data_IF_245401013930
#
_entry.id   IF_245401013930
#
_cell.length_a   1.000
_cell.length_b   1.000
_cell.length_c   1.000
_cell.angle_alpha   90.00
_cell.angle_beta   90.00
_cell.angle_gamma   90.00
#
_symmetry.space_group_name_H-M   'P 1'
#
loop_
_entity.id
_entity.type
_entity.pdbx_description
1 polymer ?
#
# COMPACT_ATOMS: atom_id res chain seq x y z
N UNK A 1 35.60 31.26 -53.93
CA UNK A 1 36.36 29.52 -53.08
C UNK A 1 37.13 30.14 -51.83
N UNK A 2 36.79 29.66 -50.58
CA UNK A 2 35.71 29.61 -50.38
C UNK A 2 36.02 29.56 -48.26
N UNK A 3 34.99 29.53 -47.89
CA UNK A 3 34.45 28.81 -46.77
C UNK A 3 35.83 28.29 -45.29
N UNK A 4 35.05 28.73 -44.21
CA UNK A 4 34.39 27.94 -43.34
C UNK A 4 33.06 28.29 -42.36
N UNK A 5 31.83 27.84 -42.68
CA UNK A 5 31.10 27.92 -41.70
C UNK A 5 31.37 26.59 -40.90
N UNK A 6 31.62 26.55 -39.69
CA UNK A 6 30.75 25.08 -38.73
C UNK A 6 29.64 26.05 -37.87
N UNK A 7 28.53 24.79 -37.92
CA UNK A 7 27.40 24.86 -37.06
C UNK A 7 27.94 24.20 -35.93
N UNK A 8 27.26 25.00 -34.97
CA UNK A 8 26.39 24.19 -33.50
C UNK A 8 27.50 22.83 -33.40
N UNK A 9 27.06 23.41 -31.37
CA UNK A 9 27.06 22.17 -30.66
C UNK A 9 26.31 22.94 -29.78
N UNK A 10 25.52 22.53 -29.22
CA UNK A 10 24.90 23.01 -28.20
C UNK A 10 25.00 21.83 -27.14
N UNK A 11 25.92 21.99 -26.01
CA UNK A 11 26.43 21.04 -25.20
C UNK A 11 25.10 20.46 -24.26
N UNK A 12 24.32 19.64 -24.16
CA UNK A 12 23.73 18.92 -23.57
C UNK A 12 24.05 18.46 -22.39
N UNK A 13 25.13 18.70 -21.38
CA UNK A 13 25.60 18.22 -20.35
C UNK A 13 25.88 18.60 -19.19
N UNK A 14 25.14 19.56 -18.52
CA UNK A 14 24.90 19.91 -16.89
C UNK A 14 23.87 19.01 -16.77
N UNK A 15 23.16 18.15 -16.27
CA UNK A 15 22.71 17.51 -15.55
C UNK A 15 22.34 18.02 -13.97
N UNK A 16 21.31 18.94 -13.91
CA UNK A 16 20.82 19.58 -12.82
C UNK A 16 20.77 18.70 -11.66
N UNK A 17 22.51 19.02 -10.93
CA UNK A 17 22.24 18.05 -9.58
C UNK A 17 21.49 18.58 -8.26
N UNK A 18 21.36 19.65 -8.65
CA UNK A 18 20.72 20.43 -8.02
C UNK A 18 19.26 20.15 -7.19
N UNK A 19 18.75 19.20 -7.36
CA UNK A 19 17.31 18.67 -7.36
C UNK A 19 17.53 17.11 -6.18
N UNK A 20 18.72 16.88 -5.16
CA UNK A 20 18.47 15.61 -4.74
C UNK A 20 17.73 15.50 -3.37
N UNK A 21 16.24 14.75 -3.23
CA UNK A 21 15.80 14.83 -1.86
C UNK A 21 16.77 15.13 -0.65
N UNK A 22 16.30 15.12 0.23
CA UNK A 22 17.40 15.07 1.38
C UNK A 22 17.28 14.05 2.14
N UNK A 23 18.50 13.57 2.41
CA UNK A 23 18.30 12.06 2.98
C UNK A 23 18.13 11.44 3.94
N UNK A 24 17.94 12.56 4.80
CA UNK A 24 16.76 12.18 5.97
C UNK A 24 15.04 11.56 5.69
N UNK A 25 14.96 12.51 4.64
CA UNK A 25 13.64 12.10 4.41
C UNK A 25 13.66 10.83 3.42
N UNK A 26 15.13 10.76 2.51
CA UNK A 26 15.09 8.98 1.68
C UNK A 26 15.02 7.99 2.82
N UNK A 27 15.86 8.45 3.97
CA UNK A 27 15.74 7.46 5.16
C UNK A 27 14.87 6.66 5.56
N UNK A 28 14.11 7.84 6.10
CA UNK A 28 12.46 7.51 7.21
C UNK A 28 11.72 6.60 6.03
N UNK A 29 11.58 7.04 4.32
CA UNK A 29 10.77 6.16 3.59
C UNK A 29 11.37 5.37 3.57
N UNK A 30 12.57 4.49 3.34
CA UNK A 30 13.51 3.64 3.45
C UNK A 30 13.11 2.71 4.71
N UNK A 31 12.84 2.84 5.99
CA UNK A 31 12.98 2.27 7.20
C UNK A 31 11.35 2.32 7.39
N UNK A 32 10.13 2.14 6.25
CA UNK A 32 9.10 1.67 6.26
C UNK A 32 8.90 1.18 5.47
N UNK A 33 10.07 0.12 4.99
CA UNK A 33 10.16 -0.56 4.03
C UNK A 33 10.21 -0.30 2.52
N UNK A 34 10.00 0.91 2.42
CA UNK A 34 10.14 1.05 0.92
C UNK A 34 11.69 1.13 0.23
N UNK A 35 11.76 0.52 -1.15
CA UNK A 35 13.43 0.48 -1.97
C UNK A 35 13.67 2.18 -2.01
N UNK A 36 15.11 2.33 -2.09
CA UNK A 36 15.83 3.75 -2.33
C UNK A 36 15.21 4.50 -3.28
N UNK A 37 15.25 3.27 -4.26
CA UNK A 37 14.99 4.26 -5.66
C UNK A 37 13.54 4.57 -5.58
N UNK A 38 12.62 3.98 -5.03
CA UNK A 38 11.47 5.11 -4.81
C UNK A 38 10.91 5.80 -3.86
N UNK A 39 11.73 5.65 -3.07
CA UNK A 39 11.75 7.11 -1.98
C UNK A 39 12.39 8.08 -2.64
N UNK A 40 13.42 7.96 -3.80
CA UNK A 40 14.05 9.17 -4.37
C UNK A 40 12.46 9.26 -5.03
N UNK A 41 12.14 8.56 -5.89
CA UNK A 41 11.39 9.26 -7.33
C UNK A 41 10.21 9.68 -6.52
N UNK A 42 9.54 8.95 -5.35
CA UNK A 42 8.27 9.32 -4.92
C UNK A 42 8.90 11.14 -4.63
N UNK A 43 9.68 11.32 -3.23
CA UNK A 43 10.42 12.59 -3.22
C UNK A 43 10.75 14.04 -3.99
N UNK A 44 11.17 13.32 -5.18
CA UNK A 44 11.14 13.89 -6.57
C UNK A 44 10.32 14.83 -7.00
N UNK A 45 9.03 13.94 -7.44
CA UNK A 45 7.65 13.53 -7.76
C UNK A 45 6.80 15.07 -6.68
N UNK A 46 7.03 15.08 -5.83
CA UNK A 46 6.00 15.13 -4.46
C UNK A 46 6.88 16.48 -3.99
N UNK A 47 7.91 17.30 -4.51
CA UNK A 47 8.84 18.31 -4.56
C UNK A 47 9.49 18.40 -3.29
N UNK A 48 9.90 17.00 -2.57
CA UNK A 48 10.41 17.41 -1.17
C UNK A 48 9.72 17.33 -0.13
N UNK A 49 8.03 16.69 0.03
CA UNK A 49 7.12 16.57 0.82
C UNK A 49 6.98 15.19 1.01
N UNK A 50 7.53 15.27 2.32
CA UNK A 50 7.89 13.50 2.77
C UNK A 50 6.20 12.73 2.72
N UNK A 51 4.57 13.43 3.35
CA UNK A 51 3.75 13.20 3.51
C UNK A 51 2.58 12.74 1.83
N UNK A 52 2.92 13.47 0.77
CA UNK A 52 2.57 13.65 -0.39
C UNK A 52 3.33 12.32 -0.75
N UNK A 53 4.78 12.30 -0.50
CA UNK A 53 6.15 11.32 -1.37
C UNK A 53 4.64 10.00 -0.58
N UNK A 54 5.37 9.53 0.57
CA UNK A 54 4.20 8.01 0.78
C UNK A 54 2.84 7.63 0.27
N UNK A 55 1.74 9.44 0.52
CA UNK A 55 0.73 8.69 -0.43
C UNK A 55 0.71 8.33 -2.02
N UNK A 56 1.55 9.05 -2.43
CA UNK A 56 2.44 8.69 -3.58
C UNK A 56 2.52 6.92 -3.98
N UNK A 57 3.31 6.69 -2.84
CA UNK A 57 3.81 5.53 -3.24
C UNK A 57 2.86 4.32 -3.08
N UNK A 58 2.16 4.53 -2.10
CA UNK A 58 0.97 3.89 -1.99
C UNK A 58 0.03 3.93 -3.12
N UNK A 59 -0.01 4.38 -4.23
CA UNK A 59 -1.12 4.73 -5.40
C UNK A 59 -0.71 4.52 -6.35
N UNK A 60 1.00 3.92 -6.32
CA UNK A 60 1.87 3.52 -7.50
C UNK A 60 2.67 2.02 -6.80
N UNK A 61 1.94 1.23 -6.84
CA UNK A 61 2.93 -0.04 -6.27
C UNK A 61 3.00 -0.90 -7.57
N UNK A 62 3.10 -0.33 -8.82
CA UNK A 62 3.44 -0.94 -10.03
C UNK A 62 5.02 -0.74 -10.36
N UNK A 63 5.87 0.41 -9.87
CA UNK A 63 6.71 0.95 -10.37
C UNK A 63 7.72 0.05 -10.08
N UNK A 64 7.90 -0.84 -9.49
CA UNK A 64 9.17 -1.35 -8.78
C UNK A 64 9.92 -2.93 -9.63
N UNK A 65 9.26 -3.48 -10.67
CA UNK A 65 9.62 -4.67 -11.20
C UNK A 65 10.12 -4.17 -12.68
N UNK A 66 10.41 -2.69 -13.19
CA UNK A 66 10.99 -2.54 -14.22
C UNK A 66 12.37 -1.87 -14.03
N UNK A 67 13.25 -1.93 -13.17
CA UNK A 67 14.78 -1.66 -13.40
C UNK A 67 15.39 -3.35 -12.60
N UNK A 68 14.70 -4.34 -13.07
CA UNK A 68 15.19 -5.50 -12.58
C UNK A 68 16.00 -5.84 -13.86
N UNK A 69 17.19 -5.55 -14.43
CA UNK A 69 18.07 -5.56 -15.25
C UNK A 69 18.85 -5.51 -16.00
N UNK A 70 20.34 -4.74 -15.87
CA UNK A 70 20.78 -3.91 -17.10
C UNK A 70 21.89 -5.33 -17.64
N UNK A 71 20.96 -6.34 -18.59
CA UNK A 71 21.51 -6.81 -19.54
C UNK A 71 21.99 -6.13 -20.80
N UNK A 72 23.32 -5.98 -20.53
CA UNK A 72 24.65 -5.77 -21.45
C UNK A 72 24.94 -7.46 -21.74
N UNK A 73 25.03 -7.49 -23.25
CA UNK A 73 25.22 -8.48 -24.19
C UNK A 73 26.45 -9.21 -24.00
N UNK A 74 26.35 -10.45 -23.80
CA UNK A 74 27.25 -11.57 -24.17
C UNK A 74 27.44 -12.53 -23.38
N UNK A 75 27.14 -13.84 -24.12
CA UNK A 75 27.55 -15.36 -24.15
C UNK A 75 28.16 -16.14 -23.49
N UNK A 76 27.37 -17.07 -22.49
CA UNK A 76 27.58 -18.76 -23.61
C UNK A 76 26.39 -19.42 -22.88
N UNK A 77 25.81 -21.06 -24.28
CA UNK A 77 25.81 -21.91 -23.97
C UNK A 77 25.17 -22.92 -23.20
N UNK A 78 24.52 -22.82 -22.85
CA UNK A 78 23.73 -24.93 -22.50
C UNK A 78 24.21 -25.35 -20.72
N UNK A 79 23.09 -25.50 -20.02
CA UNK A 79 22.89 -26.79 -19.94
C UNK A 79 21.44 -26.78 -19.18
N UNK A 80 20.66 -27.58 -19.75
CA UNK A 80 19.22 -28.24 -19.26
C UNK A 80 19.35 -29.11 -17.98
N UNK A 81 18.66 -28.72 -16.87
CA UNK A 81 18.11 -29.30 -16.05
C UNK A 81 16.80 -29.00 -15.19
N UNK A 82 15.99 -29.09 -15.89
CA UNK A 82 14.46 -28.96 -14.81
C UNK A 82 14.14 -28.56 -13.73
N UNK A 83 13.98 -26.93 -13.49
CA UNK A 83 12.91 -26.78 -12.34
C UNK A 83 11.60 -26.41 -12.91
N UNK A 84 10.66 -27.35 -13.02
CA UNK A 84 9.15 -27.20 -12.73
C UNK A 84 8.54 -26.26 -11.94
N UNK A 85 9.24 -24.89 -11.94
CA UNK A 85 7.79 -23.70 -11.24
C UNK A 85 7.20 -23.04 -12.10
N UNK A 86 5.89 -23.77 -11.67
CA UNK A 86 4.58 -22.83 -12.37
C UNK A 86 4.65 -21.73 -11.59
N UNK A 87 5.36 -20.74 -13.11
CA UNK A 87 5.19 -19.30 -12.70
C UNK A 87 3.60 -19.06 -12.84
N UNK A 88 3.15 -19.40 -11.43
CA UNK A 88 1.76 -18.52 -11.20
C UNK A 88 2.08 -17.10 -11.21
N UNK A 89 1.87 -16.42 -12.44
CA UNK A 89 1.47 -15.14 -12.87
C UNK A 89 0.67 -14.43 -11.21
N UNK A 90 1.85 -13.76 -10.50
CA UNK A 90 1.50 -12.95 -9.21
C UNK A 90 0.21 -12.04 -10.05
N UNK A 91 -1.01 -12.26 -9.66
CA UNK A 91 -2.53 -11.57 -10.18
C UNK A 91 -1.65 -10.13 -10.18
N UNK A 92 -1.81 -9.29 -11.09
CA UNK A 92 -1.43 -7.78 -10.92
C UNK A 92 -2.41 -7.30 -10.42
N UNK A 93 -2.08 -6.98 -9.04
CA UNK A 93 -3.18 -6.02 -8.56
C UNK A 93 -2.96 -6.46 -6.57
N UNK A 94 -3.29 -5.96 -5.78
CA UNK A 94 -3.01 -6.27 -4.41
C UNK A 94 -3.94 -7.58 -4.10
N UNK A 95 -3.05 -7.72 -3.03
CA UNK A 95 -2.79 -9.32 -2.69
C UNK A 95 -4.43 -9.46 -1.63
N UNK A 96 -5.10 -10.21 -2.49
CA UNK A 96 -6.53 -10.22 -1.94
C UNK A 96 -6.85 -11.66 -1.81
N UNK A 97 -7.31 -11.64 0.02
CA UNK A 97 -7.65 -13.43 0.50
C UNK A 97 -9.05 -13.67 -0.29
N UNK A 98 -9.67 -14.05 -1.54
CA UNK A 98 -10.67 -14.22 -1.98
C UNK A 98 -11.27 -15.52 -1.18
N UNK A 99 -12.22 -16.13 -1.05
CA UNK A 99 -13.09 -17.78 -0.78
C UNK A 99 -14.99 -17.30 -0.60
N UNK A 100 -15.38 -17.95 0.44
CA UNK A 100 -16.99 -18.31 0.14
C UNK A 100 -17.53 -17.17 0.35
N UNK A 101 -18.11 -16.76 -0.02
CA UNK A 101 -18.94 -15.36 0.66
C UNK A 101 -20.16 -15.97 1.55
N UNK A 102 -19.84 -16.26 2.45
CA UNK A 102 -20.52 -16.94 4.04
C UNK A 102 -19.66 -16.68 5.13
N UNK A 103 -20.71 -15.48 5.34
CA UNK A 103 -20.09 -15.07 6.88
C UNK A 103 -21.00 -15.14 8.15
N UNK A 104 -20.57 -15.18 9.50
CA UNK A 104 -21.37 -14.76 10.70
C UNK A 104 -21.01 -13.34 11.46
N UNK A 105 -21.80 -13.08 11.73
CA UNK A 105 -21.46 -11.54 12.74
C UNK A 105 -20.80 -12.31 13.38
N UNK A 106 -19.57 -10.83 13.95
CA UNK A 106 -18.79 -11.34 14.77
C UNK A 106 -18.95 -10.10 15.74
N UNK A 107 -19.27 -8.79 15.08
CA UNK A 107 -19.18 -7.34 15.73
C UNK A 107 -19.73 -6.20 15.64
N UNK A 108 -20.16 -5.23 15.67
CA UNK A 108 -20.63 -4.13 15.30
C UNK A 108 -20.68 -2.71 16.28
N UNK A 109 -20.31 -1.84 15.71
CA UNK A 109 -20.09 -1.04 16.56
C UNK A 109 -21.26 0.15 16.09
N UNK A 110 -21.69 0.93 17.56
CA UNK A 110 -23.36 1.73 17.11
C UNK A 110 -22.81 2.90 17.65
N UNK A 111 -23.38 4.00 16.61
CA UNK A 111 -23.43 5.30 17.31
C UNK A 111 -24.86 5.26 17.65
N UNK A 112 -24.51 6.25 19.28
CA UNK A 112 -25.67 6.59 19.76
C UNK A 112 -25.99 7.75 20.02
N UNK A 113 -26.78 8.14 19.26
CA UNK A 113 -27.53 9.76 18.87
C UNK A 113 -27.83 9.81 17.71
N UNK A 114 -28.74 11.35 17.15
CA UNK A 114 -29.59 11.61 16.48
C UNK A 114 -28.57 12.64 15.72
N UNK A 115 -27.63 13.26 16.44
CA UNK A 115 -27.10 14.38 15.57
C UNK A 115 -25.64 13.42 14.83
N UNK A 116 -25.26 13.87 13.61
CA UNK A 116 -23.61 13.87 12.86
C UNK A 116 -22.76 14.32 14.04
N UNK A 117 -23.02 14.95 15.04
CA UNK A 117 -21.62 16.34 15.54
C UNK A 117 -21.33 15.55 16.81
N UNK A 118 -22.01 14.67 17.20
CA UNK A 118 -22.25 14.27 18.77
C UNK A 118 -23.00 13.13 18.95
N UNK A 119 -22.59 11.86 19.61
CA UNK A 119 -23.24 10.93 20.48
C UNK A 119 -22.19 9.69 21.06
N UNK A 120 -22.51 8.76 21.49
CA UNK A 120 -22.04 7.92 21.88
C UNK A 120 -21.55 6.56 21.14
N UNK A 121 -19.90 6.07 20.96
CA UNK A 121 -19.81 5.49 20.56
C UNK A 121 -19.58 3.58 21.37
N UNK A 122 -20.44 2.64 21.04
CA UNK A 122 -20.03 1.35 22.03
C UNK A 122 -19.86 0.51 20.80
N UNK A 123 -19.53 -1.19 21.26
CA UNK A 123 -19.43 -1.73 20.62
C UNK A 123 -19.86 -3.16 20.66
N UNK A 124 -20.48 -3.73 20.13
CA UNK A 124 -20.72 -5.23 20.65
C UNK A 124 -20.23 -6.59 20.01
N UNK A 125 -19.55 -7.39 20.58
CA UNK A 125 -18.26 -8.12 20.29
C UNK A 125 -18.74 -9.69 20.56
N UNK A 126 -18.95 -10.35 19.44
CA UNK A 126 -19.43 -12.24 20.03
C UNK A 126 -18.06 -12.61 20.38
N UNK A 127 -18.06 -13.19 21.73
CA UNK A 127 -16.75 -14.01 22.24
C UNK A 127 -17.17 -14.99 23.08
N UNK A 128 -16.65 -16.07 22.56
CA UNK A 128 -16.45 -17.46 22.74
C UNK A 128 -18.01 -17.58 22.96
N UNK A 129 -18.97 -17.31 21.81
CA UNK A 129 -20.31 -17.38 21.49
C UNK A 129 -21.38 -16.59 22.06
N UNK A 130 -21.10 -15.85 22.96
CA UNK A 130 -21.82 -14.61 24.09
C UNK A 130 -21.24 -13.13 23.57
N UNK A 131 -22.08 -12.31 23.55
CA UNK A 131 -22.19 -11.15 23.18
C UNK A 131 -22.09 -10.19 24.08
N UNK A 132 -20.72 -9.43 23.93
CA UNK A 132 -20.54 -8.62 24.95
C UNK A 132 -20.44 -7.34 24.28
N UNK A 133 -21.07 -6.29 25.33
CA UNK A 133 -20.78 -4.83 25.27
C UNK A 133 -19.85 -3.85 25.90
N UNK A 134 -18.81 -3.69 25.03
CA UNK A 134 -17.93 -2.57 25.30
C UNK A 134 -17.98 -0.95 25.54
N UNK A 135 -18.49 -0.31 26.88
CA UNK A 135 -18.87 1.27 26.30
C UNK A 135 -17.83 1.54 27.92
N UNK A 136 -16.94 2.02 27.24
CA UNK A 136 -15.38 2.37 27.69
C UNK A 136 -14.87 1.61 28.65
N UNK A 137 -14.89 1.94 30.01
CA UNK A 137 -14.29 1.53 31.28
C UNK A 137 -15.51 0.24 31.48
N UNK A 138 -17.03 0.12 31.12
CA UNK A 138 -17.83 -0.61 31.58
C UNK A 138 -17.85 -1.72 30.41
N UNK A 139 -17.54 -3.18 30.67
CA UNK A 139 -17.69 -4.09 29.87
C UNK A 139 -18.82 -5.38 30.82
N UNK A 140 -20.04 -5.71 29.47
CA UNK A 140 -20.55 -6.59 30.26
C UNK A 140 -21.47 -7.38 29.33
N UNK A 141 -21.64 -8.55 29.87
CA UNK A 141 -22.30 -9.74 28.61
C UNK A 141 -23.64 -8.74 28.57
N UNK A 142 -24.23 -8.72 27.31
CA UNK A 142 -25.06 -8.08 26.19
C UNK A 142 -26.05 -9.50 25.52
N UNK A 143 -26.98 -9.89 26.56
CA UNK A 143 -28.03 -10.94 26.25
C UNK A 143 -28.30 -10.31 25.12
N UNK A 144 -29.35 -9.17 24.82
CA UNK A 144 -30.01 -9.02 23.58
C UNK A 144 -29.40 -7.61 23.19
N UNK A 145 -28.14 -7.73 22.40
CA UNK A 145 -27.41 -6.73 21.42
C UNK A 145 -28.54 -6.53 20.53
N UNK A 146 -28.38 -4.90 20.21
CA UNK A 146 -29.25 -3.70 19.35
C UNK A 146 -28.36 -4.05 18.02
N UNK A 147 -28.93 -5.03 17.50
CA UNK A 147 -28.09 -5.45 15.84
C UNK A 147 -28.72 -4.28 15.08
N UNK A 148 -30.05 -4.48 15.48
CA UNK A 148 -30.22 -3.12 14.21
C UNK A 148 -30.03 -2.36 14.10
N UNK A 149 -29.23 -1.25 15.55
CA UNK A 149 -29.08 -0.11 15.30
C UNK A 149 -27.75 -0.19 15.46
N UNK A 150 -26.86 -0.71 14.58
CA UNK A 150 -25.38 -0.66 14.17
C UNK A 150 -25.00 0.35 12.97
N UNK A 151 -24.05 0.98 13.20
CA UNK A 151 -23.51 1.91 12.19
C UNK A 151 -22.11 1.15 11.40
N UNK A 152 -21.30 0.58 11.92
CA UNK A 152 -20.57 -0.22 11.29
C UNK A 152 -20.25 -1.77 11.91
N UNK A 153 -20.19 -2.39 10.85
CA UNK A 153 -20.75 -3.74 11.00
C UNK A 153 -19.00 -4.92 10.43
N UNK A 154 -19.12 -5.87 11.62
CA UNK A 154 -17.50 -6.95 11.49
C UNK A 154 -18.60 -8.48 11.04
N UNK A 155 -18.23 -8.46 9.67
CA UNK A 155 -18.45 -10.20 9.82
C UNK A 155 -17.02 -10.88 9.55
N UNK A 156 -17.39 -12.35 10.08
CA UNK A 156 -16.13 -13.10 9.95
C UNK A 156 -16.56 -14.10 8.95
N UNK A 157 -15.31 -14.59 7.76
CA UNK A 157 -15.85 -15.67 6.94
C UNK A 157 -16.01 -17.06 7.82
N UNK A 158 -17.15 -17.60 7.59
CA UNK A 158 -17.26 -18.83 7.62
C UNK A 158 -16.16 -19.91 7.06
N UNK A 159 -15.62 -20.48 8.05
CA UNK A 159 -14.26 -21.91 7.49
C UNK A 159 -15.60 -22.72 6.46
N UNK A 160 -14.75 -22.80 5.02
CA UNK A 160 -15.68 -24.17 4.31
C UNK A 160 -15.78 -25.78 4.75
#
# INVERSE_FOLDING_TARGET
MPELRFLGQECPGFLDFDNQPPEEMVSIVVSMGFQRNVALRALRAMNNNLEHALDWIFSHPETDEENGTPTSEAMDIENHLNANILAESDPEGPRIKDGSGRYELFGFISHMGTSTMSGHYVCHLKKEGRWVIYNDLKVCASERPPKELGYIYFYRRIPS
#
